data_IF_165452459046
#
_entry.id   IF_165452459046
#
_cell.length_a   1.000
_cell.length_b   1.000
_cell.length_c   1.000
_cell.angle_alpha   90.00
_cell.angle_beta   90.00
_cell.angle_gamma   90.00
#
_symmetry.space_group_name_H-M   'P 1'
#
loop_
_entity.id
_entity.type
_entity.pdbx_description
1 polymer ?
#
# COMPACT_ATOMS: atom_id res chain seq x y z
N UNK A 1 0.64 25.43 22.26
CA UNK A 1 1.13 25.64 20.72
C UNK A 1 1.76 27.15 20.96
N UNK A 2 2.58 27.58 20.37
CA UNK A 2 3.32 28.69 20.06
C UNK A 2 2.43 29.31 19.65
N UNK A 3 1.80 30.96 19.46
CA UNK A 3 0.88 31.87 19.02
C UNK A 3 1.62 31.99 17.38
N UNK A 4 3.07 32.33 17.11
CA UNK A 4 3.23 32.50 15.93
C UNK A 4 3.61 31.46 15.31
N UNK A 5 3.68 30.68 15.65
CA UNK A 5 3.54 29.26 14.81
C UNK A 5 2.40 28.93 14.12
N UNK A 6 1.24 29.41 15.15
CA UNK A 6 -0.18 29.29 14.31
C UNK A 6 -0.59 30.08 13.30
N UNK A 7 0.21 31.63 14.03
CA UNK A 7 -0.19 32.41 13.03
C UNK A 7 0.49 32.43 11.54
N UNK A 8 1.85 31.91 11.32
CA UNK A 8 2.63 31.39 10.49
C UNK A 8 1.95 30.22 9.50
N UNK A 9 1.36 29.33 10.24
CA UNK A 9 0.62 28.00 9.19
C UNK A 9 -0.32 28.76 8.72
N UNK A 10 -1.07 29.84 9.93
CA UNK A 10 -2.36 29.95 9.04
C UNK A 10 -2.48 30.64 7.81
N UNK A 11 -1.52 31.82 7.85
CA UNK A 11 -0.14 32.64 6.84
C UNK A 11 -0.01 31.91 5.78
N UNK A 12 0.63 30.66 5.56
CA UNK A 12 0.45 29.33 4.99
C UNK A 12 0.00 29.09 4.04
N UNK A 13 -1.12 28.66 4.83
CA UNK A 13 -2.73 27.81 4.72
C UNK A 13 -3.82 29.14 4.48
N UNK A 14 -5.47 28.47 4.62
CA UNK A 14 -5.87 29.35 5.02
C UNK A 14 -6.40 28.71 6.18
N UNK A 15 -6.88 29.66 7.32
CA UNK A 15 -7.17 29.27 8.54
C UNK A 15 -8.59 28.45 9.06
N UNK A 16 -9.21 27.97 7.70
CA UNK A 16 -10.24 27.03 7.53
C UNK A 16 -9.58 25.45 7.44
N UNK A 17 -7.83 25.55 7.25
CA UNK A 17 -7.76 24.14 7.03
C UNK A 17 -6.56 23.91 7.88
N UNK A 18 -6.41 24.89 9.10
CA UNK A 18 -5.47 24.75 10.28
C UNK A 18 -6.45 24.34 11.35
N UNK A 19 -6.50 23.50 11.58
CA UNK A 19 -7.37 22.82 12.43
C UNK A 19 -6.91 22.84 14.01
N UNK A 20 -7.48 23.74 15.25
CA UNK A 20 -7.02 23.68 16.65
C UNK A 20 -8.39 22.80 17.16
N UNK A 21 -9.45 22.55 16.92
CA UNK A 21 -10.52 21.83 17.62
C UNK A 21 -10.61 20.60 18.47
N UNK A 22 -10.16 20.77 19.79
CA UNK A 22 -10.05 19.66 20.28
C UNK A 22 -10.51 17.75 19.51
N UNK A 23 -11.68 18.02 19.48
CA UNK A 23 -12.82 17.25 19.12
C UNK A 23 -11.88 16.40 17.63
N UNK A 24 -11.50 17.68 16.60
CA UNK A 24 -10.99 17.39 15.27
C UNK A 24 -9.88 16.59 15.42
N UNK A 25 -8.91 17.39 16.44
CA UNK A 25 -7.40 16.85 16.46
C UNK A 25 -7.90 15.34 17.23
N UNK A 26 -8.37 15.46 17.87
CA UNK A 26 -8.86 13.75 18.48
C UNK A 26 -8.70 12.41 17.46
N UNK A 27 -9.50 13.11 16.13
CA UNK A 27 -8.99 11.87 15.50
C UNK A 27 -7.63 11.32 14.56
N UNK A 28 -6.43 12.88 15.08
CA UNK A 28 -5.50 12.55 14.30
C UNK A 28 -4.60 12.23 15.45
N UNK A 29 -4.73 11.47 17.00
CA UNK A 29 -3.95 11.03 17.99
C UNK A 29 -3.43 9.54 18.10
N UNK A 30 -3.93 9.22 16.65
CA UNK A 30 -3.24 7.93 16.51
C UNK A 30 -3.96 7.26 15.12
N UNK A 31 -3.06 6.24 14.69
CA UNK A 31 -2.99 5.86 13.19
C UNK A 31 -3.77 4.48 13.86
N UNK A 32 -3.79 3.41 13.05
CA UNK A 32 -4.21 2.27 13.19
C UNK A 32 -3.64 1.34 14.03
N UNK A 33 -2.58 1.57 14.46
CA UNK A 33 -2.02 1.01 16.04
C UNK A 33 -2.84 1.37 17.14
N UNK A 34 -2.07 0.85 18.24
CA UNK A 34 -2.14 1.00 19.61
C UNK A 34 -1.67 1.90 19.89
N UNK A 35 -0.72 2.98 19.81
CA UNK A 35 -0.01 3.94 19.79
C UNK A 35 -0.75 5.32 20.26
N UNK A 36 -0.68 5.91 21.02
CA UNK A 36 -1.78 6.83 21.75
C UNK A 36 -0.78 8.56 21.30
N UNK A 37 -1.06 9.61 20.86
CA UNK A 37 -0.42 10.69 21.09
C UNK A 37 -1.09 11.95 21.38
N UNK A 38 -0.49 12.77 20.97
CA UNK A 38 -1.44 14.31 21.21
C UNK A 38 -0.78 14.84 19.97
N UNK A 39 -1.90 16.19 19.29
CA UNK A 39 -1.13 17.23 18.56
C UNK A 39 -1.97 18.20 19.15
N UNK A 40 -1.48 19.72 18.88
CA UNK A 40 -2.50 21.10 19.03
C UNK A 40 -2.76 21.63 17.67
N UNK A 41 -2.29 20.99 16.82
CA UNK A 41 -2.27 21.44 15.16
C UNK A 41 -2.40 20.52 14.28
N UNK A 42 -3.45 20.13 13.27
CA UNK A 42 -3.50 19.51 11.76
C UNK A 42 -3.38 20.73 10.83
N UNK A 43 -2.81 20.40 9.85
CA UNK A 43 -2.48 21.30 8.41
C UNK A 43 -3.01 20.70 7.47
N UNK A 44 -4.14 21.09 6.48
CA UNK A 44 -4.34 20.29 5.27
C UNK A 44 -4.15 21.17 4.25
N UNK A 45 -2.99 20.72 3.87
CA UNK A 45 -1.87 21.50 2.34
C UNK A 45 -3.09 20.89 1.16
N UNK A 46 -2.80 21.74 0.14
CA UNK A 46 -3.19 21.19 -1.38
C UNK A 46 -2.64 21.16 -2.49
N UNK A 47 -1.38 21.64 -2.15
CA UNK A 47 -0.06 22.01 -3.14
C UNK A 47 0.88 21.75 -2.15
N UNK A 48 2.47 21.32 -2.85
CA UNK A 48 3.74 21.05 -2.80
C UNK A 48 4.17 22.44 -2.17
N UNK A 49 3.76 23.84 -2.74
CA UNK A 49 4.62 24.86 -1.79
C UNK A 49 3.45 25.18 -0.29
N UNK A 50 2.24 24.73 -0.23
CA UNK A 50 1.60 24.58 0.85
C UNK A 50 2.46 23.91 2.10
N UNK A 51 3.13 22.66 1.54
CA UNK A 51 3.61 21.80 1.91
C UNK A 51 4.94 21.99 2.81
N UNK A 52 5.44 22.62 1.43
CA UNK A 52 6.74 23.33 1.88
C UNK A 52 7.10 24.72 2.76
N UNK A 53 5.65 25.44 2.85
CA UNK A 53 5.87 26.84 4.15
C UNK A 53 5.08 26.15 5.03
N UNK A 54 4.48 24.63 5.67
CA UNK A 54 4.42 24.78 6.62
C UNK A 54 5.92 23.74 7.10
N UNK A 55 6.46 22.95 6.55
CA UNK A 55 7.79 22.43 6.73
C UNK A 55 8.69 23.55 7.22
N UNK A 56 9.12 24.67 6.23
CA UNK A 56 9.84 25.98 6.62
C UNK A 56 9.07 26.57 7.99
N UNK A 57 7.72 26.94 8.33
CA UNK A 57 7.31 26.97 9.87
C UNK A 57 7.62 26.40 10.83
N UNK A 58 7.73 25.14 10.57
CA UNK A 58 7.99 24.59 11.99
C UNK A 58 9.48 24.38 12.19
N UNK A 59 10.28 24.46 11.18
CA UNK A 59 12.09 24.89 11.25
C UNK A 59 11.99 25.86 11.94
N UNK A 60 11.67 26.85 11.31
CA UNK A 60 11.89 28.30 11.98
C UNK A 60 11.56 28.51 13.20
N UNK A 61 10.58 27.91 13.95
CA UNK A 61 9.89 27.39 15.36
C UNK A 61 10.26 26.58 16.28
N UNK A 62 11.33 25.46 15.65
CA UNK A 62 11.63 24.34 16.13
C UNK A 62 10.69 23.42 16.79
N UNK A 63 9.53 23.16 15.95
CA UNK A 63 8.52 22.37 16.41
C UNK A 63 8.55 21.28 15.67
N UNK A 64 8.88 19.77 15.67
CA UNK A 64 8.63 18.47 14.99
C UNK A 64 7.08 18.50 14.18
N UNK A 65 7.13 17.80 13.48
CA UNK A 65 6.33 17.32 12.34
C UNK A 65 5.99 16.20 11.93
N UNK A 66 4.76 15.48 11.70
CA UNK A 66 4.64 14.14 11.31
C UNK A 66 3.30 14.27 10.00
N UNK A 67 4.16 13.48 8.92
CA UNK A 67 3.26 13.72 7.56
C UNK A 67 2.51 12.98 7.69
N UNK A 68 1.12 12.48 7.01
CA UNK A 68 0.23 11.73 7.69
C UNK A 68 -0.84 11.74 6.12
N UNK A 69 -0.31 10.49 5.54
CA UNK A 69 -2.00 9.80 4.76
C UNK A 69 -3.16 9.76 5.13
N UNK A 70 -3.56 9.12 4.85
CA UNK A 70 -5.30 8.09 5.47
C UNK A 70 -5.06 7.34 6.93
N UNK A 71 -3.80 7.30 7.42
CA UNK A 71 -3.54 6.82 9.02
C UNK A 71 -3.87 5.36 9.28
N UNK A 72 -3.56 4.57 8.08
CA UNK A 72 -4.42 3.46 8.37
C UNK A 72 -2.69 1.93 8.75
N UNK A 73 -1.73 3.18 9.17
CA UNK A 73 -0.36 2.37 9.68
C UNK A 73 -1.19 1.17 10.71
N UNK A 74 0.15 0.43 11.04
CA UNK A 74 -0.02 -0.23 12.37
C UNK A 74 1.28 -0.53 13.34
N UNK A 75 2.19 0.72 13.18
CA UNK A 75 3.57 1.26 13.41
C UNK A 75 3.65 2.41 14.50
N UNK A 76 2.78 3.19 14.52
CA UNK A 76 2.09 4.92 14.95
C UNK A 76 3.19 5.36 14.50
N UNK A 77 3.61 5.10 12.97
CA UNK A 77 4.92 6.23 12.48
C UNK A 77 3.87 7.56 11.66
N UNK A 78 2.45 7.03 11.77
CA UNK A 78 1.76 8.92 11.28
C UNK A 78 1.15 9.13 13.02
N UNK A 79 1.27 9.02 13.95
CA UNK A 79 0.85 9.31 15.46
C UNK A 79 1.71 10.69 16.16
N UNK A 80 1.21 11.75 15.96
CA UNK A 80 2.13 12.69 16.62
C UNK A 80 2.42 12.72 18.36
N UNK A 81 3.58 11.92 19.06
CA UNK A 81 3.86 11.77 19.97
C UNK A 81 3.39 12.47 21.11
N UNK A 82 4.11 13.49 20.99
CA UNK A 82 4.30 14.73 22.12
C UNK A 82 4.49 16.15 21.27
N UNK A 83 2.92 16.97 20.53
CA UNK A 83 2.27 17.93 19.96
C UNK A 83 3.25 18.36 18.56
N UNK A 84 3.83 17.35 18.06
CA UNK A 84 4.23 17.49 16.91
C UNK A 84 2.81 18.20 15.73
N UNK A 85 3.28 18.73 15.08
CA UNK A 85 2.40 19.49 13.84
C UNK A 85 2.24 18.22 13.03
N UNK A 86 0.76 17.94 12.43
CA UNK A 86 0.34 17.00 11.79
C UNK A 86 0.44 17.39 10.26
N UNK A 87 0.52 16.75 9.66
CA UNK A 87 0.82 17.68 7.80
C UNK A 87 -0.55 16.49 7.32
N UNK A 88 -1.19 16.43 7.21
CA UNK A 88 -2.62 15.44 6.32
C UNK A 88 -2.42 15.77 4.97
N UNK A 89 -2.10 15.05 4.47
CA UNK A 89 -2.15 14.92 2.56
C UNK A 89 -3.52 14.68 1.93
N UNK A 90 -4.41 14.24 3.12
CA UNK A 90 -5.39 13.37 2.40
C UNK A 90 -6.32 14.55 1.07
N UNK A 91 -6.04 15.59 1.58
CA UNK A 91 -6.49 16.60 0.55
C UNK A 91 -5.66 17.18 -0.72
N UNK A 92 -4.55 16.49 -1.01
CA UNK A 92 -3.69 16.04 -2.14
C UNK A 92 -4.07 15.15 -2.53
N UNK A 93 -5.22 14.91 -3.71
CA UNK A 93 -5.87 13.58 -3.90
C UNK A 93 -6.34 13.50 -5.43
N UNK A 94 -4.99 14.47 -6.24
CA UNK A 94 -5.39 14.70 -7.57
C UNK A 94 -4.43 13.47 -8.08
N UNK A 95 -5.08 12.92 -9.81
CA UNK A 95 -4.30 12.04 -10.54
C UNK A 95 -4.12 12.82 -11.53
N UNK A 96 -2.65 13.12 -11.34
CA UNK A 96 -2.12 14.71 -12.02
C UNK A 96 -2.28 14.31 -13.73
N UNK A 97 -1.84 13.59 -13.93
CA UNK A 97 -1.85 12.66 -15.75
C UNK A 97 -1.53 11.14 -15.69
N UNK A 98 -1.92 10.37 -16.62
CA UNK A 98 -1.83 9.42 -16.70
C UNK A 98 -1.18 8.89 -18.66
N UNK A 99 -0.11 8.25 -18.56
CA UNK A 99 0.39 8.14 -19.59
C UNK A 99 0.47 6.63 -20.03
N UNK A 100 -1.13 6.36 -20.68
CA UNK A 100 -1.18 4.69 -20.89
C UNK A 100 -0.05 3.29 -21.68
N UNK A 101 0.52 4.59 -22.76
CA UNK A 101 2.26 4.03 -23.72
C UNK A 101 2.57 3.53 -22.22
N UNK A 102 3.41 4.64 -21.78
CA UNK A 102 4.46 4.02 -21.35
C UNK A 102 4.21 3.70 -19.91
N UNK A 103 2.95 3.40 -19.74
CA UNK A 103 2.21 3.06 -18.23
C UNK A 103 2.96 3.35 -17.04
N UNK A 104 2.88 4.62 -16.97
CA UNK A 104 2.85 5.18 -15.78
C UNK A 104 1.47 6.56 -15.30
N UNK A 105 1.54 6.72 -13.58
CA UNK A 105 0.79 7.87 -13.66
C UNK A 105 1.15 8.94 -12.85
N UNK A 106 1.30 10.42 -12.66
CA UNK A 106 1.59 10.89 -11.90
C UNK A 106 0.26 11.23 -10.90
N UNK A 107 0.42 11.56 -9.82
CA UNK A 107 -0.44 11.05 -8.28
C UNK A 107 0.30 12.28 -7.29
N UNK A 108 -1.26 12.87 -6.77
CA UNK A 108 -0.49 13.34 -5.43
C UNK A 108 -1.00 12.14 -4.20
N UNK A 109 0.08 12.62 -3.29
CA UNK A 109 -0.21 11.30 -1.96
C UNK A 109 -1.38 11.34 -1.52
N UNK A 110 -2.05 11.75 -1.82
CA UNK A 110 -3.44 11.22 -0.90
C UNK A 110 -4.89 10.18 -1.46
N UNK A 111 -3.80 10.03 -2.58
CA UNK A 111 -4.86 9.40 -3.85
C UNK A 111 -5.00 7.98 -3.05
N UNK A 112 -6.10 7.44 -2.97
CA UNK A 112 -6.56 5.89 -2.38
C UNK A 112 -5.88 5.31 -3.11
N UNK A 113 -5.57 3.96 -2.58
CA UNK A 113 -4.56 3.05 -3.49
C UNK A 113 -5.64 2.68 -4.45
N UNK A 114 -6.89 2.15 -4.44
CA UNK A 114 -7.88 1.51 -5.21
C UNK A 114 -8.35 2.55 -5.94
N UNK A 115 -8.68 3.22 -5.39
CA UNK A 115 -9.02 4.29 -6.43
C UNK A 115 -7.99 5.26 -8.05
N UNK A 116 -7.31 4.63 -7.59
CA UNK A 116 -6.26 4.92 -8.81
C UNK A 116 -6.32 3.52 -9.97
N UNK A 117 -6.03 2.86 -9.10
CA UNK A 117 -6.64 1.14 -10.29
C UNK A 117 -8.22 1.04 -10.48
N UNK A 118 -9.04 1.85 -10.01
CA UNK A 118 -10.12 2.09 -10.66
C UNK A 118 -10.72 3.00 -11.98
N UNK A 119 -9.70 4.23 -11.61
CA UNK A 119 -9.62 5.39 -12.70
C UNK A 119 -8.90 4.86 -13.71
N UNK A 120 -8.25 4.27 -13.65
CA UNK A 120 -6.96 3.76 -14.62
C UNK A 120 -8.07 2.47 -15.44
N UNK A 121 -8.83 1.72 -14.79
CA UNK A 121 -9.39 0.24 -15.54
C UNK A 121 -9.95 -0.18 -17.06
N UNK A 122 -10.27 1.05 -17.30
CA UNK A 122 -10.88 1.23 -19.10
C UNK A 122 -9.95 1.56 -19.28
N UNK A 123 -8.52 1.23 -19.06
CA UNK A 123 -7.16 1.47 -20.23
C UNK A 123 -6.88 -0.10 -19.97
N UNK A 124 -7.24 -0.96 -19.35
CA UNK A 124 -6.36 -2.46 -18.75
C UNK A 124 -5.74 -2.46 -17.85
N UNK A 125 -5.32 -1.51 -17.16
CA UNK A 125 -4.33 -1.61 -16.68
C UNK A 125 -4.83 -1.48 -14.90
N UNK A 126 -3.50 -0.96 -14.27
CA UNK A 126 -3.71 -0.75 -12.90
C UNK A 126 -2.71 -0.47 -11.91
N UNK A 127 -2.72 0.00 -10.61
CA UNK A 127 -1.97 0.01 -10.24
C UNK A 127 -1.24 -1.39 -9.17
N UNK A 128 -0.22 -1.23 -9.23
CA UNK A 128 -0.06 -3.05 -8.34
C UNK A 128 0.31 -3.66 -7.21
N UNK A 129 0.77 -2.34 -6.79
CA UNK A 129 1.00 -2.94 -4.84
C UNK A 129 -0.72 -2.63 -4.41
N UNK A 130 -1.04 -4.34 -3.55
CA UNK A 130 -2.40 -4.51 -3.29
C UNK A 130 -2.55 -4.70 -1.66
N UNK A 131 -2.24 -3.48 -0.64
CA UNK A 131 -2.16 -4.10 0.82
C UNK A 131 -3.37 -3.92 0.87
N UNK A 132 -4.15 -4.93 2.07
CA UNK A 132 -5.32 -5.16 2.66
C UNK A 132 -6.06 -3.79 2.91
N UNK A 133 -5.37 -2.74 3.82
CA UNK A 133 -5.83 -1.87 3.61
C UNK A 133 -6.00 -0.67 2.02
N UNK A 134 -5.99 -1.45 1.10
CA UNK A 134 -6.09 -0.62 -0.18
C UNK A 134 -7.12 0.21 -0.92
N UNK A 135 -8.09 -0.25 0.01
CA UNK A 135 -9.75 0.85 0.27
C UNK A 135 -9.54 1.91 1.21
N UNK A 136 -8.69 2.25 1.99
CA UNK A 136 -8.52 3.28 2.45
C UNK A 136 -7.06 4.06 2.99
N UNK A 137 -6.06 3.33 2.04
CA UNK A 137 -4.52 3.92 2.43
C UNK A 137 -4.48 4.56 1.32
N UNK A 138 -3.64 5.61 1.29
CA UNK A 138 -3.12 6.32 0.45
C UNK A 138 -1.78 6.30 -0.75
N UNK A 139 -1.52 6.31 -1.80
CA UNK A 139 -0.77 6.11 -2.60
C UNK A 139 1.16 6.84 -1.67
N UNK A 140 0.79 8.10 -0.88
CA UNK A 140 1.94 8.51 0.03
C UNK A 140 2.13 8.06 1.18
N UNK A 141 1.06 7.11 1.66
CA UNK A 141 1.14 6.56 2.98
C UNK A 141 2.13 4.89 2.64
N UNK A 142 1.77 4.63 0.99
CA UNK A 142 2.21 3.18 0.38
C UNK A 142 3.67 3.25 0.42
N UNK A 143 4.37 4.53 0.09
CA UNK A 143 5.29 4.88 -0.33
C UNK A 143 6.28 5.29 1.40
N UNK A 144 5.57 5.90 1.65
CA UNK A 144 6.22 5.68 3.50
C UNK A 144 6.47 4.80 3.89
N UNK A 145 5.61 3.70 3.57
CA UNK A 145 5.74 2.22 4.17
C UNK A 145 6.40 1.18 3.27
N UNK A 146 6.88 1.56 2.02
CA UNK A 146 7.26 0.52 1.37
C UNK A 146 6.20 -0.87 0.86
N UNK A 147 4.73 -0.21 1.34
CA UNK A 147 3.87 -1.29 1.70
C UNK A 147 3.73 -2.50 0.12
N UNK A 148 3.32 -3.87 0.89
CA UNK A 148 3.36 -4.92 0.04
C UNK A 148 1.78 -4.75 -0.12
N UNK A 149 1.39 -6.48 -0.05
CA UNK A 149 -0.19 -7.14 -0.31
C UNK A 149 0.43 -8.46 -0.67
N UNK A 150 -0.71 -9.36 -1.11
CA UNK A 150 -0.56 -10.67 -1.62
C UNK A 150 0.17 -10.83 -2.83
N UNK A 151 -0.13 -9.89 -3.31
CA UNK A 151 0.95 -9.90 -5.04
C UNK A 151 1.81 -9.24 -5.09
N UNK A 152 2.65 -9.07 -3.64
CA UNK A 152 3.85 -8.76 -3.64
C UNK A 152 5.02 -9.96 -4.55
N UNK A 153 4.87 -10.60 -4.20
CA UNK A 153 5.49 -12.01 -4.46
C UNK A 153 5.83 -12.23 -6.17
N UNK A 154 4.93 -11.80 -6.83
CA UNK A 154 5.10 -11.77 -8.66
C UNK A 154 5.28 -10.65 -8.74
N UNK A 155 4.50 -9.36 -7.97
CA UNK A 155 4.59 -7.86 -8.43
C UNK A 155 5.92 -7.27 -7.95
N UNK A 156 6.53 -7.65 -6.81
CA UNK A 156 7.13 -6.75 -5.74
C UNK A 156 6.14 -5.75 -4.61
N UNK A 157 6.96 -5.33 -3.94
CA UNK A 157 6.43 -3.85 -3.13
C UNK A 157 6.38 -2.83 -4.06
N UNK A 158 5.55 -1.23 -3.08
CA UNK A 158 5.82 -0.25 -3.39
C UNK A 158 6.78 0.03 -4.12
N UNK A 159 8.34 0.42 -3.81
CA UNK A 159 9.35 0.35 -4.00
C UNK A 159 9.57 0.02 -5.69
N UNK A 160 9.25 -1.31 -6.06
CA UNK A 160 9.08 -1.55 -7.41
C UNK A 160 8.40 -0.78 -8.23
N UNK A 161 7.40 -0.08 -7.71
CA UNK A 161 6.51 0.77 -8.43
C UNK A 161 6.24 1.99 -8.33
N UNK A 162 7.11 2.79 -7.90
CA UNK A 162 7.47 4.07 -8.02
C UNK A 162 8.69 4.31 -8.97
N UNK A 163 8.62 5.21 -9.68
CA UNK A 163 9.51 5.78 -11.05
C UNK A 163 9.79 6.87 -10.40
N UNK A 164 9.69 8.29 -10.10
CA UNK A 164 9.58 9.04 -9.34
C UNK A 164 9.07 9.97 -8.18
N UNK A 165 9.67 10.61 -7.16
CA UNK A 165 8.58 11.00 -6.13
C UNK A 165 9.30 12.83 -5.88
N UNK A 166 8.28 13.89 -6.10
CA UNK A 166 8.18 15.11 -5.49
C UNK A 166 8.32 15.17 -4.24
N UNK A 167 9.17 15.37 -3.74
CA UNK A 167 9.76 15.55 -2.43
C UNK A 167 9.80 17.10 -1.71
N UNK A 168 9.44 17.12 -0.41
CA UNK A 168 9.69 18.68 0.98
C UNK A 168 10.85 17.53 1.19
N UNK A 169 11.82 17.89 1.45
CA UNK A 169 12.88 17.79 2.63
C UNK A 169 12.46 18.42 3.78
N UNK A 170 13.19 18.18 4.64
CA UNK A 170 13.27 18.85 6.48
C UNK A 170 13.30 20.05 6.47
N UNK A 171 13.91 20.69 5.25
CA UNK A 171 14.63 22.02 5.40
C UNK A 171 13.52 22.71 4.49
N UNK A 172 12.19 22.28 4.17
CA UNK A 172 11.68 22.71 2.91
C UNK A 172 12.09 22.72 1.67
N UNK A 173 13.30 22.27 1.40
CA UNK A 173 13.59 22.37 -0.04
C UNK A 173 13.06 21.29 -0.69
N UNK A 174 12.50 21.72 -1.99
CA UNK A 174 11.55 20.59 -3.12
C UNK A 174 12.83 20.07 -3.94
N UNK A 175 13.25 18.92 -4.00
CA UNK A 175 13.85 17.66 -4.75
C UNK A 175 12.63 16.73 -5.57
N UNK A 176 13.23 16.42 -6.96
CA UNK A 176 12.46 15.06 -7.31
C UNK A 176 13.69 14.45 -7.47
N UNK A 177 13.44 12.84 -7.04
CA UNK A 177 14.09 11.43 -6.72
C UNK A 177 13.51 11.00 -7.98
N UNK A 178 14.58 10.40 -8.75
CA UNK A 178 14.33 9.13 -9.82
C UNK A 178 13.24 9.77 -11.01
N UNK A 179 13.06 9.23 -12.08
CA UNK A 179 12.47 9.78 -13.12
C UNK A 179 11.64 8.52 -14.00
N UNK A 180 10.70 9.60 -14.51
CA UNK A 180 9.49 8.84 -15.41
C UNK A 180 10.61 7.54 -16.71
N UNK A 181 11.64 8.09 -16.79
CA UNK A 181 12.61 6.98 -17.95
C UNK A 181 13.44 5.95 -16.90
N UNK A 182 13.28 4.90 -17.45
CA UNK A 182 13.86 3.69 -16.60
C UNK A 182 15.01 3.83 -16.28
N UNK A 183 16.13 4.09 -17.06
CA UNK A 183 16.91 4.69 -17.44
C UNK A 183 17.68 6.23 -17.19
N UNK A 184 17.73 7.14 -16.37
CA UNK A 184 17.92 8.39 -16.61
C UNK A 184 19.66 8.44 -17.35
N UNK A 185 19.57 9.27 -18.34
CA UNK A 185 20.68 9.19 -19.14
C UNK A 185 21.98 9.57 -18.20
N UNK A 186 22.94 8.97 -17.84
CA UNK A 186 23.95 9.27 -16.99
C UNK A 186 24.21 8.53 -15.25
N UNK A 187 23.24 7.49 -15.66
CA UNK A 187 23.21 6.63 -14.36
C UNK A 187 24.44 6.21 -13.65
N UNK A 188 24.97 6.90 -13.13
CA UNK A 188 26.24 6.47 -12.45
C UNK A 188 26.07 6.97 -11.19
N UNK A 189 25.07 6.97 -10.57
CA UNK A 189 24.16 7.69 -9.38
C UNK A 189 23.62 7.37 -8.27
N UNK A 190 23.72 7.04 -6.92
CA UNK A 190 22.88 6.43 -6.50
C UNK A 190 21.53 6.51 -6.18
N UNK A 191 20.62 5.55 -6.38
CA UNK A 191 19.31 5.23 -6.26
C UNK A 191 18.60 6.04 -4.93
N UNK A 192 18.85 7.45 -4.56
CA UNK A 192 18.04 8.00 -3.97
C UNK A 192 16.38 7.87 -4.06
N UNK A 193 15.71 7.84 -4.76
CA UNK A 193 14.61 7.35 -4.76
C UNK A 193 14.09 6.18 -4.07
N UNK A 194 14.83 4.88 -4.27
CA UNK A 194 14.82 3.70 -3.20
C UNK A 194 14.96 3.49 -1.98
N UNK A 195 16.17 5.00 -1.64
CA UNK A 195 16.17 5.37 -0.04
C UNK A 195 15.12 5.91 0.45
N UNK A 196 14.16 6.45 -0.38
CA UNK A 196 13.28 7.73 0.21
C UNK A 196 12.20 6.65 0.26
N UNK A 197 11.55 5.92 -0.48
CA UNK A 197 10.42 4.94 0.03
C UNK A 197 10.65 3.90 1.24
N UNK A 198 10.16 4.15 1.93
CA UNK A 198 10.07 3.05 2.94
C UNK A 198 11.04 3.85 4.14
N UNK A 199 10.93 5.34 4.14
CA UNK A 199 11.38 6.19 5.12
C UNK A 199 10.70 6.17 5.97
N UNK A 200 9.12 6.17 6.24
CA UNK A 200 8.23 6.30 7.18
C UNK A 200 8.09 8.03 7.38
N UNK A 201 8.66 8.96 6.08
CA UNK A 201 8.63 10.28 6.21
C UNK A 201 9.78 10.54 6.73
N UNK A 202 10.26 9.73 7.75
CA UNK A 202 11.57 10.65 8.30
C UNK A 202 12.76 11.30 7.23
N UNK A 203 12.48 11.26 5.90
CA UNK A 203 13.74 11.64 4.69
C UNK A 203 12.70 13.07 3.98
N UNK A 204 11.32 13.41 4.53
CA UNK A 204 10.68 14.23 4.13
C UNK A 204 9.19 14.35 3.60
N UNK A 205 8.68 14.68 3.01
CA UNK A 205 7.19 14.53 2.34
C UNK A 205 7.10 14.37 1.26
N UNK A 206 6.67 13.41 0.53
CA UNK A 206 6.03 12.93 -0.63
C UNK A 206 5.21 13.96 -1.24
N UNK A 207 5.68 14.59 -2.32
CA UNK A 207 3.94 15.63 -2.77
C UNK A 207 3.63 15.69 -3.80
N UNK A 208 4.16 15.00 -4.62
CA UNK A 208 3.71 13.95 -6.08
C UNK A 208 4.73 12.82 -6.28
N UNK A 209 3.72 11.61 -6.48
CA UNK A 209 4.32 10.21 -6.91
C UNK A 209 4.36 9.88 -8.39
N UNK A 210 5.28 9.67 -9.25
CA UNK A 210 5.33 8.77 -10.20
C UNK A 210 5.34 7.17 -9.98
N UNK A 211 3.71 6.83 -10.49
CA UNK A 211 4.08 5.68 -10.03
C UNK A 211 3.92 4.53 -11.40
N UNK A 212 4.35 3.43 -11.82
CA UNK A 212 4.41 2.33 -12.60
C UNK A 212 2.88 2.03 -12.37
N UNK A 213 2.43 1.64 -13.83
CA UNK A 213 0.74 0.46 -14.38
C UNK A 213 1.21 -0.51 -14.65
N UNK A 214 0.64 -1.62 -14.06
CA UNK A 214 0.54 -3.07 -14.68
C UNK A 214 -0.20 -2.60 -15.35
N UNK A 215 -0.25 -3.68 -16.49
CA UNK A 215 -1.31 -4.58 -17.68
C UNK A 215 -2.04 -5.70 -16.41
N UNK A 216 -3.48 -5.46 -16.76
CA UNK A 216 -4.18 -6.38 -15.94
C UNK A 216 -3.77 -7.58 -17.07
N UNK A 217 -4.01 -8.69 -16.22
CA UNK A 217 -3.42 -10.32 -16.56
C UNK A 217 -4.82 -10.50 -17.52
N UNK A 218 -4.52 -11.51 -18.31
CA UNK A 218 -5.97 -11.88 -19.31
C UNK A 218 -6.72 -12.48 -18.58
N UNK A 219 -5.78 -13.70 -17.67
CA UNK A 219 -6.67 -14.65 -17.21
C UNK A 219 -5.94 -14.56 -16.13
N UNK A 220 -6.47 -15.56 -14.89
CA UNK A 220 -6.63 -15.89 -13.78
C UNK A 220 -7.00 -17.27 -13.03
N UNK A 221 -6.34 -17.83 -12.24
CA UNK A 221 -7.07 -19.33 -11.77
C UNK A 221 -6.92 -19.05 -10.11
N UNK A 222 -7.76 -19.10 -9.12
CA UNK A 222 -7.25 -18.96 -7.91
C UNK A 222 -7.94 -20.48 -7.18
N UNK A 223 -7.08 -21.01 -6.21
CA UNK A 223 -7.08 -22.31 -5.79
C UNK A 223 -6.80 -22.19 -4.25
N UNK A 224 -7.74 -23.27 -3.98
CA UNK A 224 -7.99 -23.34 -2.13
C UNK A 224 -7.65 -24.54 -1.60
N UNK A 225 -6.48 -24.73 -1.35
CA UNK A 225 -6.21 -26.32 -0.90
C UNK A 225 -6.32 -26.01 1.13
N UNK A 226 -6.36 -27.42 1.41
CA UNK A 226 -6.52 -27.74 3.37
C UNK A 226 -5.82 -28.48 3.78
N UNK A 227 -5.29 -28.68 4.33
CA UNK A 227 -4.35 -29.29 5.66
C UNK A 227 -4.54 -29.83 6.89
N UNK A 228 -4.13 -31.43 7.00
CA UNK A 228 -3.98 -31.31 8.70
C UNK A 228 -3.15 -30.64 9.29
N UNK A 229 -1.80 -30.10 8.83
CA UNK A 229 -0.60 -29.50 9.86
C UNK A 229 -0.28 -28.26 9.02
N UNK A 230 -0.31 -27.34 9.44
CA UNK A 230 0.19 -25.69 8.93
C UNK A 230 2.02 -26.40 8.45
N UNK A 231 2.76 -27.26 8.91
CA UNK A 231 3.78 -27.51 8.26
C UNK A 231 3.92 -28.21 6.49
N UNK A 232 2.64 -28.93 6.25
CA UNK A 232 2.13 -29.37 4.96
C UNK A 232 1.93 -28.51 4.33
N UNK A 233 1.03 -27.45 4.33
CA UNK A 233 1.13 -25.98 4.00
C UNK A 233 2.21 -25.66 3.50
N UNK A 234 3.00 -25.36 4.29
CA UNK A 234 4.76 -24.82 3.95
C UNK A 234 5.19 -25.32 3.40
N UNK A 235 5.44 -26.68 3.37
CA UNK A 235 6.11 -27.58 2.58
C UNK A 235 5.73 -27.23 0.77
N UNK A 236 4.18 -27.36 0.47
CA UNK A 236 3.57 -27.37 -0.50
C UNK A 236 4.37 -26.03 -0.71
N UNK A 237 3.96 -24.78 -0.29
CA UNK A 237 4.77 -23.38 -0.66
C UNK A 237 6.53 -23.22 -1.27
N UNK A 238 6.88 -23.89 -0.26
CA UNK A 238 8.19 -24.07 -0.52
C UNK A 238 8.29 -25.34 -1.81
N UNK A 239 7.58 -26.24 -2.57
CA UNK A 239 7.53 -27.02 -3.33
C UNK A 239 6.73 -26.41 -4.85
N UNK A 240 6.32 -25.40 -4.66
CA UNK A 240 5.64 -24.59 -5.89
C UNK A 240 6.80 -23.62 -6.37
N UNK A 241 7.83 -22.79 -5.49
CA UNK A 241 8.52 -22.00 -5.43
C UNK A 241 9.97 -22.88 -6.40
N UNK A 242 10.22 -24.14 -5.67
CA UNK A 242 11.19 -24.93 -6.40
C UNK A 242 11.46 -25.40 -7.66
N UNK A 243 9.80 -25.72 -7.94
CA UNK A 243 9.71 -26.27 -9.19
C UNK A 243 9.98 -25.25 -10.23
N UNK A 244 10.40 -24.05 -9.34
CA UNK A 244 10.28 -22.79 -10.61
C UNK A 244 9.09 -21.97 -10.99
N UNK A 245 8.17 -21.95 -10.10
CA UNK A 245 6.86 -21.61 -10.40
C UNK A 245 6.95 -20.49 -9.58
N UNK A 246 6.58 -19.60 -9.82
CA UNK A 246 5.76 -17.67 -9.44
C UNK A 246 4.37 -17.49 -9.22
N UNK A 247 3.77 -17.67 -8.45
CA UNK A 247 2.75 -17.72 -8.65
C UNK A 247 2.10 -16.06 -8.10
N UNK A 248 0.88 -15.29 -8.75
CA UNK A 248 0.75 -14.40 -8.08
C UNK A 248 0.78 -13.71 -6.70
N UNK A 249 0.40 -15.01 -5.70
CA UNK A 249 -0.16 -15.26 -4.81
C UNK A 249 0.14 -16.59 -4.18
N UNK A 250 0.37 -16.59 -3.01
CA UNK A 250 0.48 -17.32 -1.87
C UNK A 250 0.45 -17.65 -0.73
N UNK A 251 -0.78 -17.24 -0.16
CA UNK A 251 -1.51 -16.97 1.39
C UNK A 251 -1.98 -18.39 2.04
N UNK A 252 -1.24 -18.43 3.31
CA UNK A 252 -1.36 -19.36 3.84
C UNK A 252 -2.75 -18.68 5.21
N UNK A 253 -3.34 -19.10 6.12
CA UNK A 253 -4.41 -19.26 7.08
C UNK A 253 -3.98 -20.07 7.87
N UNK A 254 -3.52 -19.86 8.88
CA UNK A 254 -3.68 -21.37 9.90
C UNK A 254 -5.31 -21.59 10.59
N UNK A 255 -5.57 -22.58 11.31
CA UNK A 255 -6.82 -22.55 12.04
C UNK A 255 -7.63 -21.41 12.68
N UNK A 256 -7.47 -21.01 13.61
CA UNK A 256 -7.26 -19.32 14.32
C UNK A 256 -8.20 -18.62 13.61
N UNK A 257 -7.21 -18.41 12.32
CA UNK A 257 -7.85 -17.21 11.71
C UNK A 257 -9.03 -17.76 10.72
N UNK A 258 -8.81 -19.02 10.06
CA UNK A 258 -9.64 -19.90 9.83
C UNK A 258 -11.32 -19.93 10.24
N UNK A 259 -11.29 -19.97 11.53
CA UNK A 259 -12.34 -20.12 12.69
C UNK A 259 -12.58 -18.67 12.63
N UNK A 260 -12.22 -17.61 13.00
CA UNK A 260 -12.51 -15.99 13.28
C UNK A 260 -12.97 -15.20 11.73
N UNK A 261 -12.33 -15.82 10.48
CA UNK A 261 -12.81 -15.07 9.53
C UNK A 261 -14.24 -16.15 9.03
N UNK A 262 -14.09 -17.24 8.97
CA UNK A 262 -15.56 -17.71 8.62
C UNK A 262 -16.99 -17.81 9.68
N UNK A 263 -16.33 -17.39 10.68
CA UNK A 263 -17.61 -16.88 11.89
C UNK A 263 -18.37 -15.18 11.27
N UNK A 264 -17.77 -14.69 10.37
CA UNK A 264 -17.80 -14.14 9.94
C UNK A 264 -18.35 -13.15 8.01
N UNK A 265 -17.05 -13.84 7.75
CA UNK A 265 -17.52 -13.61 6.33
C UNK A 265 -18.02 -14.84 5.74
N UNK A 266 -18.08 -15.72 6.04
CA UNK A 266 -18.68 -17.17 5.87
C UNK A 266 -18.42 -17.97 4.02
N UNK A 267 -16.67 -17.49 3.66
CA UNK A 267 -16.16 -17.76 2.40
C UNK A 267 -16.00 -19.02 2.36
N UNK A 268 -16.83 -19.96 3.30
CA UNK A 268 -16.67 -21.87 2.92
C UNK A 268 -15.28 -22.32 3.10
N UNK A 269 -14.86 -21.41 4.20
CA UNK A 269 -13.17 -22.39 4.46
C UNK A 269 -13.48 -23.55 5.35
N UNK A 270 -13.01 -24.28 5.20
CA UNK A 270 -12.86 -25.71 5.99
C UNK A 270 -12.66 -25.52 7.55
N UNK A 271 -13.16 -25.40 8.31
CA UNK A 271 -13.08 -24.64 10.02
C UNK A 271 -12.28 -26.11 10.80
N UNK A 272 -12.67 -27.19 10.13
CA UNK A 272 -11.58 -28.51 10.54
C UNK A 272 -10.70 -28.47 9.92
N UNK A 273 -10.19 -27.61 9.03
CA UNK A 273 -8.53 -27.58 8.79
C UNK A 273 -7.74 -27.21 9.88
N UNK A 274 -5.99 -27.65 9.95
CA UNK A 274 -5.52 -26.86 10.09
C UNK A 274 -4.53 -25.88 9.65
N UNK A 275 -4.90 -25.86 8.65
CA UNK A 275 -3.97 -24.80 7.78
C UNK A 275 -5.13 -24.47 6.30
N UNK A 276 -5.02 -23.73 5.56
CA UNK A 276 -5.27 -23.64 4.30
C UNK A 276 -4.68 -22.78 3.65
N UNK A 277 -4.22 -23.09 2.07
CA UNK A 277 -3.60 -22.77 1.34
C UNK A 277 -4.12 -21.64 0.19
N UNK A 278 -4.29 -20.13 0.09
CA UNK A 278 -4.83 -19.77 -0.92
C UNK A 278 -3.90 -19.57 -2.39
N UNK A 279 -3.70 -19.90 -3.38
CA UNK A 279 -3.15 -19.97 -4.03
C UNK A 279 -3.97 -19.03 -5.39
N UNK A 280 -3.10 -17.88 -6.19
CA UNK A 280 -3.56 -17.45 -7.06
C UNK A 280 -2.17 -17.81 -8.34
N UNK A 281 -2.67 -17.99 -9.76
CA UNK A 281 -1.93 -17.61 -11.02
C UNK A 281 -2.68 -16.87 -12.00
N UNK A 282 -1.71 -16.22 -12.40
CA UNK A 282 -2.21 -14.92 -13.47
C UNK A 282 -1.20 -15.05 -14.57
N UNK A 283 -1.51 -14.89 -16.20
CA UNK A 283 -1.70 -15.14 -17.66
C UNK A 283 -1.93 -15.51 -18.72
N UNK A 284 -1.53 -15.97 -19.40
CA UNK A 284 -2.28 -16.19 -20.68
C UNK A 284 -2.96 -17.62 -20.46
N UNK A 285 -4.38 -17.56 -21.42
CA UNK A 285 -5.48 -18.95 -20.97
C UNK A 285 -5.02 -20.27 -21.23
N UNK A 286 -4.40 -19.79 -22.22
CA UNK A 286 -3.32 -21.35 -22.63
C UNK A 286 -2.46 -21.94 -21.61
N UNK A 287 -1.62 -21.49 -20.39
CA UNK A 287 -0.51 -21.63 -19.43
C UNK A 287 -1.54 -21.74 -18.17
N UNK A 288 -2.74 -21.18 -17.94
CA UNK A 288 -3.12 -21.52 -16.44
C UNK A 288 -3.62 -23.00 -16.27
N UNK A 289 -3.97 -23.61 -17.22
CA UNK A 289 -4.48 -24.66 -16.87
C UNK A 289 -3.15 -25.52 -16.65
N UNK A 290 -2.09 -26.02 -16.96
CA UNK A 290 -1.18 -26.84 -16.69
C UNK A 290 -0.22 -25.71 -15.52
N UNK A 291 -0.41 -24.39 -15.13
CA UNK A 291 0.10 -24.38 -14.03
C UNK A 291 -0.20 -24.73 -12.57
N UNK A 292 -2.06 -24.32 -13.04
CA UNK A 292 -2.95 -25.03 -12.03
C UNK A 292 -2.60 -26.29 -11.67
N UNK A 293 -2.82 -27.36 -12.94
CA UNK A 293 -2.55 -29.10 -12.84
C UNK A 293 -1.42 -29.20 -11.74
N UNK A 294 -0.08 -28.56 -12.33
CA UNK A 294 1.22 -28.68 -11.61
C UNK A 294 0.74 -28.50 -10.20
N UNK A 295 0.41 -27.18 -9.90
CA UNK A 295 0.15 -26.79 -8.40
C UNK A 295 -0.77 -27.44 -7.70
N UNK A 296 -1.50 -28.13 -8.43
CA UNK A 296 -2.49 -29.58 -7.79
C UNK A 296 -1.81 -30.55 -7.65
N UNK A 297 -0.80 -31.45 -8.51
CA UNK A 297 -0.26 -32.37 -8.33
C UNK A 297 1.09 -31.84 -6.95
N UNK A 298 1.52 -31.06 -7.15
CA UNK A 298 2.20 -30.41 -5.52
C UNK A 298 1.63 -30.31 -4.62
N UNK A 299 0.28 -30.02 -4.48
CA UNK A 299 -0.36 -29.87 -3.48
C UNK A 299 -0.87 -30.95 -2.67
N UNK A 300 -1.22 -32.05 -3.60
CA UNK A 300 -1.59 -33.06 -3.29
C UNK A 300 -0.76 -34.45 -2.56
N UNK A 301 0.73 -33.97 -3.37
CA UNK A 301 1.91 -34.82 -2.98
C UNK A 301 2.35 -34.54 -1.68
N UNK A 302 1.91 -33.19 -1.20
CA UNK A 302 2.33 -32.65 0.22
C UNK A 302 1.09 -32.40 1.45
N UNK A 303 0.10 -33.24 0.72
CA UNK A 303 -0.72 -33.78 1.90
C UNK A 303 -2.16 -33.04 2.06
N UNK A 304 -2.09 -32.07 0.85
CA UNK A 304 -3.49 -31.55 0.89
C UNK A 304 -4.68 -32.44 0.86
N UNK A 305 -5.84 -32.11 1.63
CA UNK A 305 -6.92 -33.16 1.53
C UNK A 305 -7.68 -32.70 0.48
N UNK A 306 -8.34 -31.48 0.22
CA UNK A 306 -8.74 -31.16 -0.41
C UNK A 306 -8.63 -29.90 -1.61
N UNK A 307 -9.04 -29.46 -3.35
CA UNK A 307 -9.13 -28.79 -4.09
C UNK A 307 -10.11 -28.36 -4.66
N UNK A 308 -10.31 -26.70 -4.15
CA UNK A 308 -11.04 -26.07 -4.42
C UNK A 308 -10.73 -25.10 -5.21
N UNK A 309 -11.01 -25.08 -7.02
CA UNK A 309 -10.86 -24.08 -7.97
C UNK A 309 -12.19 -23.39 -7.96
N UNK A 310 -11.98 -21.85 -7.98
CA UNK A 310 -12.95 -21.12 -8.00
C UNK A 310 -13.55 -21.11 -9.44
N UNK A 311 -14.62 -20.90 -9.35
CA UNK A 311 -15.25 -20.76 -10.59
C UNK A 311 -15.43 -19.91 -11.50
N UNK A 312 -15.57 -18.72 -10.71
CA UNK A 312 -16.12 -17.90 -11.29
C UNK A 312 -15.55 -16.34 -10.69
N UNK A 313 -15.27 -15.32 -11.19
CA UNK A 313 -14.92 -14.37 -10.48
C UNK A 313 -16.09 -13.80 -9.02
N UNK A 314 -16.83 -14.30 -9.35
CA UNK A 314 -18.13 -14.48 -7.92
C UNK A 314 -17.05 -14.66 -6.16
N UNK A 315 -17.01 -16.01 -6.71
CA UNK A 315 -16.54 -17.26 -5.87
C UNK A 315 -14.58 -16.88 -5.62
N UNK A 316 -14.21 -16.01 -6.42
CA UNK A 316 -12.60 -15.59 -6.50
C UNK A 316 -12.29 -14.59 -5.56
N UNK A 317 -13.64 -13.67 -5.60
CA UNK A 317 -13.28 -12.50 -4.58
C UNK A 317 -14.19 -12.30 -3.38
N UNK A 318 -14.83 -13.77 -3.45
CA UNK A 318 -15.09 -14.09 -1.93
C UNK A 318 -14.19 -15.13 -1.15
N UNK A 319 -13.16 -15.59 -1.39
CA UNK A 319 -12.19 -16.34 -1.46
C UNK A 319 -11.14 -15.28 -0.34
N UNK A 320 -10.69 -14.70 -1.78
CA UNK A 320 -10.21 -13.22 -1.10
C UNK A 320 -10.28 -12.28 -0.16
N UNK A 321 -12.16 -12.46 -0.03
CA UNK A 321 -12.46 -11.52 1.31
C UNK A 321 -11.92 -12.18 2.46
N UNK A 322 -12.41 -12.95 2.03
CA UNK A 322 -12.20 -14.40 3.56
C UNK A 322 -10.42 -14.21 4.16
N UNK A 323 -9.67 -14.22 3.05
CA UNK A 323 -8.33 -14.20 3.22
C UNK A 323 -8.09 -12.57 3.68
N UNK A 324 -8.67 -10.86 3.32
CA UNK A 324 -7.92 -9.79 3.30
C UNK A 324 -8.53 -9.31 4.58
#
# INVERSE_FOLDING_TARGET
MNDALLAALREALTPARVHTDGSELGLYRRDASNIEGRTEVVCFPLTTAEVQACVRACVRHEVPFVARGSGTGLAGGATPLDGEVVIALTKMDAVVSVDPVNRHAWVEPGVLNLDLSRQVAHLGLHFAPDPSSQQSCSIGGNVANNSGGPHCLADGVTSSHILAAEVVLSDGEVVVLGSEAWEPAGAGGLDLRGGFVGSEGMFGIATKLCVRLTQNPPGVVTMLFDYESVEAGAQTVSAIIADGMVPAALEMMDKLCIEAVEAYIHAGLPTDAAAVLLVEVTGLPAGLAADRDRIVEIALAHGARTVRIAKDEAERALLWKGRK
#
